data_IF_945864862006
#
_entry.id   IF_945864862006
#
_cell.length_a   1.000
_cell.length_b   1.000
_cell.length_c   1.000
_cell.angle_alpha   90.00
_cell.angle_beta   90.00
_cell.angle_gamma   90.00
#
_symmetry.space_group_name_H-M   'P 1'
#
loop_
_entity.id
_entity.type
_entity.pdbx_description
1 polymer ?
#
# COMPACT_ATOMS: atom_id res chain seq x y z
N UNK A 1 12.42 -24.20 -16.02
CA UNK A 1 11.13 -23.33 -17.19
C UNK A 1 9.71 -23.38 -16.97
N UNK A 2 8.96 -23.60 -16.95
CA UNK A 2 7.72 -23.81 -16.61
C UNK A 2 7.39 -22.26 -16.01
N UNK A 3 8.02 -22.54 -14.54
CA UNK A 3 7.74 -21.28 -13.70
C UNK A 3 8.27 -20.07 -14.05
N UNK A 4 9.34 -20.02 -14.99
CA UNK A 4 9.75 -18.83 -15.51
C UNK A 4 8.63 -18.55 -16.72
N UNK A 5 8.36 -18.79 -17.71
CA UNK A 5 7.26 -18.43 -18.22
C UNK A 5 6.10 -18.32 -17.56
N UNK A 6 5.75 -18.88 -16.40
CA UNK A 6 4.64 -18.42 -15.62
C UNK A 6 4.23 -17.38 -14.87
N UNK A 7 5.91 -16.96 -14.55
CA UNK A 7 6.25 -15.39 -13.99
C UNK A 7 5.96 -14.52 -15.09
N UNK A 8 6.67 -14.89 -15.98
CA UNK A 8 6.77 -13.70 -17.51
C UNK A 8 5.43 -13.43 -17.85
N UNK A 9 4.80 -14.07 -17.92
CA UNK A 9 2.92 -14.39 -18.31
C UNK A 9 1.94 -13.56 -17.22
N UNK A 10 2.30 -13.58 -15.98
CA UNK A 10 1.93 -12.12 -15.05
C UNK A 10 2.43 -11.35 -14.56
N UNK A 11 3.72 -11.25 -15.31
CA UNK A 11 4.75 -9.90 -15.18
C UNK A 11 3.81 -9.01 -16.93
N UNK A 12 3.78 -9.84 -17.75
CA UNK A 12 3.16 -9.34 -18.97
C UNK A 12 1.65 -8.66 -19.15
N UNK A 13 0.84 -9.75 -17.71
CA UNK A 13 -0.67 -9.59 -17.27
C UNK A 13 -0.66 -7.56 -16.85
N UNK A 14 0.14 -7.60 -15.54
CA UNK A 14 0.38 -6.51 -14.70
C UNK A 14 0.91 -5.37 -15.80
N UNK A 15 1.37 -5.65 -16.98
CA UNK A 15 2.62 -4.31 -17.31
C UNK A 15 1.15 -4.17 -18.42
N UNK A 16 -0.24 -4.98 -19.30
CA UNK A 16 -0.87 -4.34 -19.73
C UNK A 16 -1.83 -3.88 -19.00
N UNK A 17 -2.27 -4.34 -17.65
CA UNK A 17 -3.19 -3.70 -17.05
C UNK A 17 -2.90 -2.08 -16.62
N UNK A 18 -1.56 -2.00 -16.21
CA UNK A 18 -0.72 -0.41 -16.02
C UNK A 18 -1.33 0.02 -17.11
N UNK A 19 -1.06 -0.22 -18.12
CA UNK A 19 -1.21 0.19 -19.81
C UNK A 19 -2.67 0.74 -19.98
N UNK A 20 -3.98 -0.09 -19.56
CA UNK A 20 -4.85 0.06 -19.08
C UNK A 20 -5.19 0.98 -18.50
N UNK A 21 -4.67 1.25 -17.15
CA UNK A 21 -4.76 2.20 -16.60
C UNK A 21 -4.68 3.48 -17.26
N UNK A 22 -3.62 3.78 -17.60
CA UNK A 22 -2.80 4.94 -18.62
C UNK A 22 -3.84 5.65 -19.53
N UNK A 23 -4.22 4.30 -20.22
CA UNK A 23 -5.32 4.53 -21.06
C UNK A 23 -6.96 5.09 -21.32
N UNK A 24 -7.17 4.77 -19.91
CA UNK A 24 -8.49 4.95 -19.04
C UNK A 24 -8.45 6.08 -18.46
N UNK A 25 -7.94 6.56 -17.96
CA UNK A 25 -7.17 8.05 -17.35
C UNK A 25 -6.04 9.11 -18.76
N UNK A 26 -6.54 8.67 -19.63
CA UNK A 26 -5.82 9.56 -21.06
C UNK A 26 -5.74 10.71 -20.50
N UNK A 27 -6.60 11.53 -20.10
CA UNK A 27 -6.82 13.41 -19.85
C UNK A 27 -5.44 13.60 -18.97
N UNK A 28 -5.31 13.14 -17.96
CA UNK A 28 -4.18 12.81 -16.27
C UNK A 28 -2.85 12.46 -17.61
N UNK A 29 -2.77 11.24 -17.54
CA UNK A 29 -1.91 10.39 -18.64
C UNK A 29 -1.19 11.95 -19.98
N UNK A 30 -1.82 12.34 -20.73
CA UNK A 30 -1.46 13.66 -21.88
C UNK A 30 -0.61 14.46 -21.28
N UNK A 31 -0.96 14.85 -19.76
CA UNK A 31 -0.55 16.10 -19.56
C UNK A 31 1.01 16.10 -18.59
N UNK A 32 1.40 14.56 -18.62
CA UNK A 32 2.87 14.11 -18.33
C UNK A 32 3.64 13.62 -19.12
N UNK A 33 5.16 14.07 -18.79
CA UNK A 33 6.22 13.53 -19.59
C UNK A 33 6.20 12.21 -19.99
N UNK A 34 6.65 11.77 -20.93
CA UNK A 34 6.93 10.31 -21.21
C UNK A 34 8.06 10.19 -20.42
N UNK A 35 8.93 10.56 -20.30
CA UNK A 35 10.01 9.95 -18.99
C UNK A 35 9.30 9.38 -17.53
N UNK A 36 7.98 10.02 -17.40
CA UNK A 36 7.46 10.31 -15.58
C UNK A 36 6.43 8.72 -16.33
N UNK A 37 5.66 8.63 -17.12
CA UNK A 37 4.75 7.57 -17.62
C UNK A 37 5.33 6.24 -17.58
N UNK A 38 6.63 6.34 -18.66
CA UNK A 38 7.95 4.89 -18.76
C UNK A 38 8.87 5.16 -16.69
N UNK A 39 8.84 6.10 -16.49
CA UNK A 39 9.42 5.49 -14.99
C UNK A 39 8.17 5.05 -14.38
N UNK A 40 6.95 4.95 -14.43
CA UNK A 40 6.44 4.12 -13.60
C UNK A 40 5.83 2.96 -14.04
N UNK A 41 6.23 2.41 -14.84
CA UNK A 41 6.38 0.96 -15.39
C UNK A 41 7.32 0.46 -15.32
N UNK A 42 8.69 0.94 -14.79
CA UNK A 42 9.95 0.66 -14.27
C UNK A 42 9.82 0.71 -12.69
N UNK A 43 9.23 1.62 -11.73
CA UNK A 43 9.25 1.58 -10.36
C UNK A 43 8.42 0.84 -9.93
N UNK A 44 6.83 0.27 -10.96
CA UNK A 44 6.16 -0.25 -11.14
C UNK A 44 6.38 -1.42 -10.47
N UNK A 45 7.20 -2.35 -11.03
CA UNK A 45 8.04 -3.12 -11.63
C UNK A 45 7.87 -4.36 -10.25
N UNK A 46 8.82 -3.48 -9.13
CA UNK A 46 8.58 -4.13 -7.65
C UNK A 46 7.48 -4.58 -7.50
N UNK A 47 6.77 -3.54 -7.58
CA UNK A 47 5.07 -3.93 -6.78
C UNK A 47 4.80 -5.21 -7.86
N UNK A 48 4.79 -4.96 -9.21
CA UNK A 48 4.31 -6.23 -10.12
C UNK A 48 5.08 -7.99 -9.70
N UNK A 49 6.38 -7.63 -9.48
CA UNK A 49 7.11 -8.83 -9.37
C UNK A 49 6.63 -9.39 -7.70
N UNK A 50 6.33 -8.46 -6.89
CA UNK A 50 5.70 -9.18 -5.43
C UNK A 50 4.84 -9.69 -5.72
N UNK A 51 3.67 -8.83 -6.26
CA UNK A 51 2.06 -9.53 -7.22
C UNK A 51 2.55 -10.84 -7.78
N UNK A 52 3.15 -11.36 -8.62
CA UNK A 52 3.40 -12.35 -9.25
C UNK A 52 4.10 -13.17 -7.89
N UNK A 53 4.91 -13.22 -7.12
CA UNK A 53 5.45 -13.93 -5.72
C UNK A 53 4.23 -14.21 -5.20
N UNK A 54 3.02 -13.92 -4.67
CA UNK A 54 2.13 -14.34 -3.89
C UNK A 54 1.57 -15.00 -5.17
N UNK A 55 1.32 -14.64 -6.30
CA UNK A 55 0.47 -15.74 -7.10
C UNK A 55 0.74 -17.41 -7.22
N UNK A 56 2.25 -16.60 -7.36
CA UNK A 56 3.05 -18.34 -7.29
C UNK A 56 3.23 -19.32 -6.41
N UNK A 57 2.85 -18.97 -5.22
CA UNK A 57 2.91 -19.81 -3.88
C UNK A 57 2.44 -20.52 -4.04
N UNK A 58 1.21 -20.81 -4.49
CA UNK A 58 -0.07 -21.44 -4.37
C UNK A 58 0.76 -22.76 -5.73
N UNK A 59 0.73 -22.35 -6.81
CA UNK A 59 1.01 -23.18 -8.07
C UNK A 59 2.41 -24.07 -7.80
N UNK A 60 3.68 -23.13 -6.82
CA UNK A 60 4.55 -23.69 -6.17
C UNK A 60 4.65 -25.17 -5.31
N UNK A 61 3.68 -25.10 -4.58
CA UNK A 61 3.28 -25.95 -3.44
C UNK A 61 2.50 -27.00 -3.73
N UNK A 62 1.77 -26.65 -5.23
CA UNK A 62 0.91 -27.97 -5.73
C UNK A 62 2.07 -28.75 -6.65
N UNK A 63 3.24 -27.67 -7.27
CA UNK A 63 4.17 -28.43 -8.18
C UNK A 63 4.96 -29.37 -7.00
N UNK A 64 5.16 -29.33 -6.08
CA UNK A 64 5.84 -30.03 -4.68
C UNK A 64 5.50 -31.47 -4.34
N UNK A 65 3.99 -31.28 -4.49
CA UNK A 65 3.17 -32.45 -4.21
C UNK A 65 3.03 -33.15 -5.70
N UNK A 66 3.27 -32.93 -6.74
CA UNK A 66 3.33 -33.61 -7.89
C UNK A 66 4.53 -33.89 -8.26
N UNK A 67 5.88 -33.81 -7.50
CA UNK A 67 7.09 -34.47 -7.18
C UNK A 67 6.41 -36.39 -6.99
N UNK A 68 5.55 -36.33 -6.25
CA UNK A 68 5.64 -37.45 -5.46
C UNK A 68 3.74 -37.99 -6.52
N UNK A 69 3.14 -37.28 -7.26
CA UNK A 69 1.78 -38.08 -7.33
C UNK A 69 2.11 -37.00 -9.09
N UNK A 70 0.52 -38.12 -9.95
CA UNK A 70 0.82 -38.21 -11.45
C UNK A 70 0.28 -36.45 -11.69
N UNK A 71 0.98 -36.68 -12.85
CA UNK A 71 1.32 -35.04 -13.32
C UNK A 71 -0.13 -34.40 -13.69
N UNK A 72 -1.16 -34.72 -14.55
CA UNK A 72 -2.20 -34.12 -15.53
C UNK A 72 -3.06 -33.64 -14.39
N UNK A 73 -3.30 -33.96 -13.30
CA UNK A 73 -4.25 -33.39 -12.14
C UNK A 73 -3.91 -31.85 -11.65
N UNK A 74 -2.55 -31.94 -11.67
CA UNK A 74 -1.94 -30.62 -11.41
C UNK A 74 -1.80 -29.77 -12.48
N UNK A 75 -1.33 -29.64 -13.77
CA UNK A 75 -1.73 -29.22 -14.73
C UNK A 75 -3.34 -28.17 -14.80
N UNK A 76 -3.91 -29.76 -14.49
CA UNK A 76 -5.51 -29.05 -14.87
C UNK A 76 -5.75 -28.04 -13.73
N UNK A 77 -5.07 -28.16 -12.16
CA UNK A 77 -5.33 -27.42 -10.99
C UNK A 77 -4.66 -26.07 -11.56
N UNK A 78 -3.21 -26.06 -11.70
CA UNK A 78 -2.91 -24.68 -12.17
C UNK A 78 -3.33 -24.18 -13.13
N UNK A 79 -4.38 -24.85 -13.93
CA UNK A 79 -4.70 -24.34 -14.95
C UNK A 79 -6.14 -23.78 -14.77
N UNK A 80 -6.96 -24.44 -13.53
CA UNK A 80 -8.26 -23.77 -13.74
C UNK A 80 -8.08 -22.46 -12.00
N UNK A 81 -6.77 -22.70 -10.99
CA UNK A 81 -6.31 -21.41 -10.66
C UNK A 81 -5.85 -20.49 -11.51
N UNK A 82 -5.43 -20.54 -12.59
CA UNK A 82 -5.24 -18.71 -13.20
C UNK A 82 -6.22 -18.68 -13.84
N UNK A 83 -7.07 -19.01 -14.12
CA UNK A 83 -8.31 -18.87 -14.63
C UNK A 83 -8.93 -18.08 -13.53
N UNK A 84 -9.10 -18.90 -12.45
CA UNK A 84 -9.63 -17.89 -10.97
C UNK A 84 -9.12 -16.90 -11.13
N UNK A 85 -7.77 -16.58 -10.92
CA UNK A 85 -6.81 -15.28 -10.63
C UNK A 85 -6.95 -14.13 -11.77
N UNK A 86 -6.87 -14.94 -13.16
CA UNK A 86 -7.34 -13.80 -13.96
C UNK A 86 -8.49 -13.38 -14.04
N UNK A 87 -9.64 -13.66 -14.10
CA UNK A 87 -11.02 -13.42 -13.80
C UNK A 87 -11.15 -12.12 -12.65
N UNK A 88 -10.87 -12.64 -11.33
CA UNK A 88 -10.14 -11.56 -10.20
C UNK A 88 -9.72 -10.36 -10.22
N UNK A 89 -8.28 -10.46 -10.76
CA UNK A 89 -7.81 -9.48 -11.07
C UNK A 89 -8.25 -8.30 -12.15
N UNK A 90 -8.70 -9.72 -13.31
CA UNK A 90 -9.65 -8.62 -14.30
C UNK A 90 -10.58 -7.52 -13.90
N UNK A 91 -11.60 -7.86 -12.92
CA UNK A 91 -12.51 -7.39 -12.34
C UNK A 91 -12.12 -6.18 -11.20
N UNK A 92 -11.21 -6.67 -10.51
CA UNK A 92 -10.38 -5.45 -9.62
C UNK A 92 -9.93 -4.48 -10.32
N UNK A 93 -8.76 -4.92 -11.48
CA UNK A 93 -8.28 -3.68 -12.30
C UNK A 93 -9.50 -2.55 -12.97
N UNK A 94 -10.28 -3.79 -14.03
CA UNK A 94 -11.45 -2.31 -14.35
C UNK A 94 -12.25 -2.00 -13.16
N UNK A 95 -12.19 -2.71 -12.62
CA UNK A 95 -13.21 -1.70 -11.09
C UNK A 95 -12.13 -0.25 -10.84
N UNK A 96 -11.08 -0.80 -10.33
CA UNK A 96 -10.19 0.40 -9.77
C UNK A 96 -9.93 1.37 -10.81
N UNK A 97 -9.65 1.35 -12.10
CA UNK A 97 -9.89 2.18 -12.81
C UNK A 97 -10.62 3.18 -12.86
N UNK A 98 -12.32 2.52 -13.01
CA UNK A 98 -13.25 3.46 -12.75
C UNK A 98 -13.39 4.17 -11.59
N UNK A 99 -13.17 3.44 -10.56
CA UNK A 99 -13.51 3.82 -9.22
C UNK A 99 -12.33 5.42 -9.01
N UNK A 100 -10.86 5.16 -9.50
CA UNK A 100 -10.19 5.70 -9.73
C UNK A 100 -10.22 7.54 -9.72
N UNK A 101 -11.64 7.84 -10.98
CA UNK A 101 -11.73 8.94 -10.93
C UNK A 101 -12.65 9.66 -10.28
N UNK A 102 -13.32 8.88 -9.15
CA UNK A 102 -14.21 9.07 -8.08
C UNK A 102 -13.26 9.40 -6.73
N UNK A 103 -12.15 8.66 -6.63
CA UNK A 103 -11.64 8.69 -5.28
C UNK A 103 -10.21 9.37 -5.25
N UNK A 104 -9.61 9.27 -6.60
CA UNK A 104 -8.05 10.01 -7.03
C UNK A 104 -7.23 9.07 -6.44
N UNK A 105 -7.51 7.77 -5.83
CA UNK A 105 -6.09 7.26 -5.33
C UNK A 105 -6.73 5.35 -5.86
N UNK A 106 -5.61 4.66 -5.34
CA UNK A 106 -5.91 3.57 -6.13
C UNK A 106 -6.38 2.69 -5.17
N UNK A 107 -7.43 1.56 -5.75
CA UNK A 107 -8.41 0.57 -5.16
C UNK A 107 -7.72 -0.22 -4.32
N UNK A 108 -8.31 0.32 -2.88
CA UNK A 108 -7.70 -0.73 -1.30
C UNK A 108 -8.68 -1.55 -0.84
N UNK A 109 -9.00 -1.96 0.39
CA UNK A 109 -9.77 -2.90 1.11
C UNK A 109 -11.19 -2.08 0.88
N UNK A 110 -11.19 -0.79 0.93
CA UNK A 110 -12.36 -0.02 1.20
C UNK A 110 -13.70 -0.97 -0.20
N UNK A 111 -13.14 -1.40 -1.41
CA UNK A 111 -14.36 -1.75 -2.15
C UNK A 111 -15.00 -2.99 -1.66
N UNK A 112 -14.30 -3.90 -0.13
CA UNK A 112 -15.27 -4.76 0.43
C UNK A 112 -16.72 -3.60 1.13
N UNK A 113 -16.40 -2.96 1.05
CA UNK A 113 -17.52 -2.38 1.72
C UNK A 113 -18.60 -1.86 0.79
N UNK A 114 -18.27 -1.71 -0.35
CA UNK A 114 -19.44 -1.43 -1.49
C UNK A 114 -20.00 -2.76 -1.55
N UNK A 115 -19.04 -3.75 -1.82
CA UNK A 115 -20.06 -5.27 -1.66
C UNK A 115 -20.80 -5.56 -0.94
N UNK A 116 -21.18 -4.78 0.04
CA UNK A 116 -22.10 -5.19 1.09
C UNK A 116 -23.46 -4.44 0.77
N UNK A 117 -23.43 -3.13 -0.07
CA UNK A 117 -24.77 -2.34 -0.78
C UNK A 117 -24.20 -2.78 -2.06
N UNK A 118 -24.76 -4.04 -2.79
CA UNK A 118 -24.67 -3.56 -4.24
C UNK A 118 -25.86 -3.30 -5.19
N UNK A 119 -27.05 -3.07 -4.29
CA UNK A 119 -27.78 -2.94 -4.74
C UNK A 119 -27.79 -1.10 -5.42
N UNK A 120 -27.28 -0.19 -4.21
CA UNK A 120 -26.92 1.15 -4.28
C UNK A 120 -25.77 1.25 -5.52
N UNK A 121 -24.76 0.54 -5.62
CA UNK A 121 -23.71 0.80 -6.41
C UNK A 121 -24.31 0.43 -7.81
N UNK A 122 -25.40 -0.15 -8.42
CA UNK A 122 -25.21 -0.79 -9.24
C UNK A 122 -26.78 0.59 -9.70
N UNK A 123 -27.82 1.02 -8.83
CA UNK A 123 -28.26 2.17 -9.03
C UNK A 123 -28.15 3.75 -9.62
N UNK A 124 -26.57 3.96 -9.13
CA UNK A 124 -25.74 4.99 -9.33
C UNK A 124 -24.93 4.75 -10.64
N UNK A 125 -25.12 3.51 -11.71
CA UNK A 125 -24.73 3.67 -12.74
C UNK A 125 -25.40 3.25 -13.79
N UNK A 126 -25.53 3.82 -15.01
CA UNK A 126 -25.85 3.10 -16.02
C UNK A 126 -25.92 1.92 -16.64
N UNK A 127 -27.09 1.22 -17.27
CA UNK A 127 -26.99 0.39 -18.08
C UNK A 127 -25.83 0.15 -18.79
N UNK A 128 -25.52 1.28 -19.70
CA UNK A 128 -24.88 1.17 -20.80
C UNK A 128 -23.73 1.17 -20.17
N UNK A 129 -22.82 2.14 -19.09
CA UNK A 129 -21.88 1.74 -18.37
C UNK A 129 -21.08 0.48 -18.04
N UNK A 130 -22.54 -0.15 -17.40
CA UNK A 130 -22.61 -1.72 -16.74
C UNK A 130 -22.04 -2.30 -17.72
N UNK A 131 -22.76 -2.31 -18.66
CA UNK A 131 -22.62 -3.19 -20.37
C UNK A 131 -20.73 -3.30 -20.82
N UNK A 132 -20.34 -1.78 -20.95
CA UNK A 132 -19.29 -1.80 -21.14
C UNK A 132 -18.32 -2.14 -20.24
N UNK A 133 -17.96 -2.00 -18.90
CA UNK A 133 -17.67 -2.44 -17.68
C UNK A 133 -17.31 -3.66 -17.88
N UNK A 134 -18.30 -4.89 -18.14
CA UNK A 134 -18.63 -6.22 -18.39
C UNK A 134 -17.79 -6.48 -19.27
N UNK A 135 -18.03 -6.01 -20.83
CA UNK A 135 -17.22 -5.98 -21.71
C UNK A 135 -15.87 -5.63 -21.95
N UNK A 136 -15.17 -4.91 -21.11
CA UNK A 136 -13.96 -4.48 -20.89
C UNK A 136 -13.20 -5.78 -20.09
N UNK A 137 -13.59 -6.23 -18.99
CA UNK A 137 -13.48 -7.45 -17.76
C UNK A 137 -13.10 -8.32 -18.88
N UNK A 138 -14.42 -8.85 -20.00
CA UNK A 138 -14.35 -10.11 -20.38
C UNK A 138 -13.27 -10.38 -21.89
N UNK A 139 -13.03 -8.75 -22.32
CA UNK A 139 -12.11 -8.86 -23.23
C UNK A 139 -10.53 -9.03 -22.46
N UNK A 140 -10.08 -8.35 -21.57
CA UNK A 140 -8.96 -8.62 -20.62
C UNK A 140 -8.61 -10.37 -20.24
N UNK A 141 -9.70 -10.73 -19.73
CA UNK A 141 -9.83 -11.98 -19.36
C UNK A 141 -9.77 -13.05 -20.40
N UNK A 142 -10.58 -12.90 -21.80
CA UNK A 142 -10.53 -14.04 -22.60
C UNK A 142 -9.16 -13.82 -23.45
N UNK A 143 -9.00 -12.79 -23.68
CA UNK A 143 -7.25 -12.71 -24.22
C UNK A 143 -6.49 -13.31 -23.35
N UNK A 144 -6.22 -12.97 -22.09
CA UNK A 144 -5.15 -13.59 -21.40
C UNK A 144 -5.44 -15.13 -21.30
N UNK A 145 -6.64 -15.48 -20.75
CA UNK A 145 -7.28 -16.93 -21.31
C UNK A 145 -6.53 -17.81 -22.09
N UNK A 146 -6.46 -16.94 -23.68
CA UNK A 146 -6.48 -17.42 -24.59
C UNK A 146 -4.88 -17.43 -24.85
N UNK A 147 -3.78 -16.59 -24.05
CA UNK A 147 -2.62 -16.35 -24.20
C UNK A 147 -2.01 -17.46 -23.00
N UNK A 148 -2.42 -17.27 -22.07
CA UNK A 148 -2.10 -18.79 -21.35
C UNK A 148 -2.31 -20.20 -21.91
N UNK A 149 -3.43 -20.64 -22.81
CA UNK A 149 -3.61 -21.93 -23.20
C UNK A 149 -2.68 -22.08 -24.29
N UNK A 150 -2.37 -21.28 -25.27
CA UNK A 150 -1.47 -21.05 -26.48
C UNK A 150 -0.24 -21.22 -25.70
N UNK A 151 0.46 -20.38 -24.69
CA UNK A 151 1.77 -20.28 -24.94
C UNK A 151 2.06 -20.89 -23.22
N UNK A 152 1.62 -20.92 -22.59
CA UNK A 152 1.94 -21.52 -20.69
C UNK A 152 1.11 -23.00 -20.53
N UNK A 153 -0.35 -23.19 -21.01
CA UNK A 153 -0.60 -24.79 -20.82
C UNK A 153 0.45 -25.41 -21.41
N UNK A 154 1.01 -25.54 -21.99
CA UNK A 154 1.99 -26.68 -22.58
C UNK A 154 3.28 -26.82 -21.92
N UNK A 155 3.81 -25.65 -21.03
CA UNK A 155 4.45 -26.37 -20.04
C UNK A 155 4.63 -27.13 -19.21
N UNK A 156 3.05 -26.84 -18.53
CA UNK A 156 2.78 -28.09 -17.63
C UNK A 156 2.34 -29.31 -17.96
N UNK A 157 2.34 -30.04 -19.24
CA UNK A 157 2.05 -30.81 -19.88
C UNK A 157 3.23 -31.67 -19.83
N UNK A 158 3.17 -33.06 -19.84
CA UNK A 158 3.91 -34.06 -19.57
C UNK A 158 5.29 -34.09 -18.68
N UNK A 159 4.77 -34.24 -17.83
CA UNK A 159 6.21 -34.17 -16.13
C UNK A 159 6.97 -35.35 -16.41
N UNK A 160 8.25 -35.12 -17.08
CA UNK A 160 8.49 -36.53 -17.05
C UNK A 160 8.75 -37.30 -15.40
N UNK A 161 8.88 -38.07 -14.99
CA UNK A 161 8.74 -39.06 -13.69
C UNK A 161 10.10 -38.53 -13.52
N UNK A 162 10.67 -37.57 -12.17
CA UNK A 162 11.87 -36.94 -11.78
C UNK A 162 12.05 -38.60 -11.25
N UNK A 163 13.46 -38.82 -11.42
CA UNK A 163 14.17 -40.08 -10.97
C UNK A 163 15.12 -39.60 -9.56
N UNK A 164 15.52 -38.14 -8.98
CA UNK A 164 15.80 -37.79 -8.20
C UNK A 164 15.05 -37.55 -7.38
N UNK A 165 13.82 -37.66 -6.73
CA UNK A 165 12.72 -37.03 -6.24
C UNK A 165 13.37 -35.91 -4.53
N UNK A 166 13.77 -36.41 -3.93
CA UNK A 166 14.87 -35.64 -2.40
C UNK A 166 15.20 -34.76 -3.04
N UNK A 167 16.48 -34.33 -3.74
CA UNK A 167 17.09 -33.22 -4.49
C UNK A 167 15.76 -32.69 -5.41
N UNK A 168 15.03 -33.16 -6.26
CA UNK A 168 13.82 -32.14 -6.60
C UNK A 168 13.16 -31.24 -5.92
N UNK A 169 12.85 -32.00 -4.33
CA UNK A 169 12.03 -31.91 -3.44
C UNK A 169 12.67 -30.67 -2.83
N UNK A 170 13.80 -30.95 -2.21
CA UNK A 170 15.03 -29.85 -1.99
C UNK A 170 15.02 -28.50 -2.60
N UNK A 171 15.01 -28.56 -4.45
CA UNK A 171 15.14 -27.56 -4.77
C UNK A 171 14.09 -26.92 -4.86
N UNK A 172 12.83 -27.59 -4.90
CA UNK A 172 11.63 -26.99 -5.50
C UNK A 172 11.08 -26.45 -3.64
N UNK A 173 11.45 -26.38 -2.66
CA UNK A 173 11.23 -26.04 -1.55
C UNK A 173 12.07 -25.05 -1.04
N UNK A 174 13.16 -25.10 -1.51
CA UNK A 174 14.61 -23.58 -1.75
C UNK A 174 13.42 -22.34 -2.81
N UNK A 175 13.54 -22.56 -3.82
CA UNK A 175 12.47 -21.59 -4.42
C UNK A 175 11.19 -21.42 -3.82
N UNK A 176 10.65 -22.18 -3.63
CA UNK A 176 9.52 -21.63 -2.78
C UNK A 176 9.85 -20.47 -0.89
N UNK A 177 10.93 -21.19 -0.88
CA UNK A 177 11.19 -20.13 0.43
C UNK A 177 11.72 -18.91 0.11
N UNK A 178 12.47 -18.89 -1.64
CA UNK A 178 13.29 -17.49 -2.04
C UNK A 178 12.17 -16.81 -2.40
N UNK A 179 10.30 -17.52 -2.56
CA UNK A 179 9.79 -16.03 -3.23
C UNK A 179 9.65 -15.15 -2.20
N UNK A 180 9.79 -15.17 -0.71
CA UNK A 180 10.26 -14.62 0.51
C UNK A 180 10.23 -13.37 0.04
N UNK A 181 11.66 -13.17 -0.96
CA UNK A 181 12.46 -11.92 -1.24
C UNK A 181 11.84 -10.79 -2.59
N UNK A 182 11.32 -11.94 -3.54
CA UNK A 182 10.15 -10.64 -4.23
C UNK A 182 8.82 -10.30 -3.20
N UNK A 183 8.28 -11.47 -2.80
CA UNK A 183 7.36 -11.06 -1.82
C UNK A 183 7.53 -9.38 -1.21
N UNK A 184 8.16 -9.59 -0.28
CA UNK A 184 9.13 -8.97 0.43
C UNK A 184 9.26 -7.38 -0.08
N UNK A 185 9.98 -7.40 -1.39
CA UNK A 185 10.24 -6.22 -2.42
C UNK A 185 11.68 -6.32 -2.28
N UNK A 186 12.37 -6.86 -2.11
CA UNK A 186 14.17 -7.32 -1.91
C UNK A 186 14.49 -7.55 -0.23
N UNK A 187 16.09 -7.42 -0.26
CA UNK A 187 16.87 -7.74 1.66
C UNK A 187 16.57 -6.27 2.39
N UNK A 188 15.44 -5.43 2.41
CA UNK A 188 15.12 -4.13 2.91
C UNK A 188 14.69 -4.78 4.03
N UNK A 189 15.34 -3.87 5.03
CA UNK A 189 14.42 -3.67 6.94
C UNK A 189 12.92 -3.90 6.82
N UNK A 190 12.15 -2.78 6.11
CA UNK A 190 10.93 -2.91 6.18
C UNK A 190 10.14 -3.97 4.69
N UNK A 191 9.13 -4.64 4.78
CA UNK A 191 8.29 -5.30 3.46
C UNK A 191 7.70 -3.87 2.87
N UNK A 192 7.92 -4.07 1.38
CA UNK A 192 7.51 -3.53 0.19
C UNK A 192 5.94 -2.48 0.64
N UNK A 193 5.75 -1.64 0.22
CA UNK A 193 4.87 -0.77 0.86
C UNK A 193 4.28 0.17 -0.96
N UNK A 194 3.38 0.63 -0.59
CA UNK A 194 2.79 1.28 -2.11
C UNK A 194 3.27 2.39 -2.25
N UNK A 195 3.93 3.11 -1.17
CA UNK A 195 5.12 4.17 -1.36
C UNK A 195 6.76 3.69 -1.25
N UNK A 196 6.71 2.63 -1.47
CA UNK A 196 8.00 2.37 -2.41
C UNK A 196 7.93 2.52 -3.81
N UNK A 197 7.17 2.68 -4.05
CA UNK A 197 7.22 3.11 -5.96
C UNK A 197 6.52 4.36 -6.49
N UNK A 198 6.59 5.27 -5.28
CA UNK A 198 6.33 6.63 -5.43
C UNK A 198 7.84 7.11 -5.87
N UNK A 199 8.19 8.36 -7.30
CA UNK A 199 9.24 8.43 -7.26
C UNK A 199 9.09 9.75 -8.36
N UNK A 200 7.77 10.04 -8.51
CA UNK A 200 7.11 11.30 -9.24
C UNK A 200 6.91 12.73 -8.21
N UNK A 201 6.79 13.33 -8.73
CA UNK A 201 6.39 14.90 -7.53
C UNK A 201 4.90 14.63 -8.18
N UNK A 202 4.33 14.73 -9.69
CA UNK A 202 2.60 14.47 -9.68
C UNK A 202 2.44 12.92 -8.97
N UNK A 203 1.29 13.03 -8.13
CA UNK A 203 1.07 11.93 -7.56
C UNK A 203 0.12 11.04 -8.46
N UNK A 204 -0.49 11.33 -9.70
CA UNK A 204 -1.02 10.32 -10.52
C UNK A 204 -0.13 9.55 -11.10
N UNK A 205 1.24 10.05 -11.32
CA UNK A 205 2.22 9.29 -11.83
C UNK A 205 2.64 7.92 -10.83
N UNK A 206 2.32 8.65 -10.00
CA UNK A 206 2.64 7.70 -8.47
C UNK A 206 2.21 6.62 -8.23
N UNK A 207 0.67 7.13 -8.44
CA UNK A 207 -0.65 5.89 -8.16
C UNK A 207 -0.62 5.17 -9.29
N UNK A 208 -0.06 5.31 -10.79
CA UNK A 208 -0.20 4.78 -11.74
C UNK A 208 0.35 3.61 -11.39
N UNK A 209 2.19 3.85 -11.31
CA UNK A 209 3.05 2.60 -10.84
C UNK A 209 2.29 1.69 -9.82
N UNK A 210 1.63 1.82 -8.81
CA UNK A 210 0.96 0.85 -7.94
C UNK A 210 0.64 0.17 -8.60
N UNK A 211 0.34 -1.19 -8.66
CA UNK A 211 -0.08 -2.69 -9.35
C UNK A 211 -1.23 -2.46 -7.76
N UNK A 212 -2.55 -2.44 -8.91
CA UNK A 212 -3.83 -2.92 -7.95
C UNK A 212 -3.87 -3.70 -7.19
N UNK A 213 -3.48 -5.48 -8.21
CA UNK A 213 -3.71 -6.37 -6.92
C UNK A 213 -3.23 -6.45 -5.69
N UNK A 214 -1.87 -6.02 -5.92
CA UNK A 214 -0.97 -6.34 -5.00
C UNK A 214 -1.60 -5.06 -3.02
N UNK A 215 -2.08 -3.95 -4.01
CA UNK A 215 -2.65 -2.86 -3.15
C UNK A 215 -4.06 -3.56 -2.04
N UNK A 216 -4.75 -3.73 -3.42
CA UNK A 216 -6.19 -4.64 -2.42
C UNK A 216 -5.35 -5.79 -2.09
N UNK A 217 -4.83 -6.53 -2.06
CA UNK A 217 -4.46 -7.68 -1.14
C UNK A 217 -3.38 -7.35 0.33
N UNK A 218 -2.63 -6.35 -0.10
CA UNK A 218 -2.09 -6.04 1.22
C UNK A 218 -2.62 -5.16 1.97
N UNK A 219 -3.86 -4.52 1.68
CA UNK A 219 -4.63 -3.27 2.69
C UNK A 219 -5.66 -4.83 3.29
N UNK A 220 -6.29 -5.34 2.27
CA UNK A 220 -6.95 -6.70 3.51
C UNK A 220 -6.27 -6.94 4.12
N UNK A 221 -5.00 -7.40 4.12
CA UNK A 221 -4.35 -8.55 4.80
C UNK A 221 -3.92 -7.23 6.24
N UNK A 222 -3.37 -5.88 5.86
CA UNK A 222 -2.82 -5.16 7.00
C UNK A 222 -4.30 -4.65 7.63
N UNK A 223 -5.38 -4.77 7.42
CA UNK A 223 -6.41 -4.10 8.03
C UNK A 223 -6.41 -4.07 9.50
N UNK A 224 -6.18 -2.59 9.63
CA UNK A 224 -6.62 -2.18 10.79
C UNK A 224 -7.42 -2.17 11.65
N UNK A 225 -8.10 -2.30 13.08
CA UNK A 225 -8.93 -2.46 13.67
C UNK A 225 -10.06 -0.86 13.32
N UNK A 226 -11.19 -1.05 13.02
CA UNK A 226 -12.31 -0.14 12.89
C UNK A 226 -12.62 0.27 14.23
N UNK A 227 -13.19 -0.75 14.77
CA UNK A 227 -13.25 -0.45 16.61
C UNK A 227 -12.22 0.21 17.32
N UNK A 228 -12.24 1.30 18.18
CA UNK A 228 -11.69 1.84 19.11
C UNK A 228 -11.12 1.04 19.90
N UNK A 229 -9.88 0.38 19.79
CA UNK A 229 -9.37 -1.03 21.05
C UNK A 229 -9.62 -0.44 22.35
N UNK A 230 -9.46 1.02 22.35
CA UNK A 230 -9.47 1.76 23.58
C UNK A 230 -10.95 1.95 24.66
N UNK A 231 -11.47 0.87 24.36
CA UNK A 231 -12.47 1.00 25.22
C UNK A 231 -12.56 0.39 26.45
N UNK A 232 -11.78 1.46 27.45
CA UNK A 232 -11.54 0.97 29.08
C UNK A 232 -12.28 0.81 29.94
N UNK A 233 -13.44 2.17 29.83
CA UNK A 233 -14.56 2.88 30.71
C UNK A 233 -15.78 3.39 29.65
N UNK A 234 -16.69 3.68 30.62
CA UNK A 234 -18.01 4.23 29.82
C UNK A 234 -17.70 5.44 29.36
N UNK A 235 -18.45 5.76 28.36
CA UNK A 235 -17.86 6.65 27.32
C UNK A 235 -18.52 8.53 28.32
N UNK A 236 -19.42 8.51 29.18
CA UNK A 236 -19.75 9.21 29.57
C UNK A 236 -18.23 9.36 30.63
N UNK A 237 -18.31 8.64 31.37
CA UNK A 237 -16.94 9.16 32.27
C UNK A 237 -15.36 9.39 31.56
N UNK A 238 -15.18 8.95 30.09
CA UNK A 238 -14.57 9.10 29.28
C UNK A 238 -14.35 10.67 29.02
N UNK A 239 -15.45 11.20 28.57
CA UNK A 239 -15.79 12.44 28.17
C UNK A 239 -15.43 13.42 29.31
N UNK A 240 -15.99 13.01 30.77
CA UNK A 240 -16.27 13.92 32.16
C UNK A 240 -14.65 14.28 32.57
N UNK A 241 -13.65 13.13 32.30
CA UNK A 241 -12.60 12.93 32.47
C UNK A 241 -11.82 14.06 31.24
N UNK A 242 -11.61 13.75 30.38
CA UNK A 242 -11.41 14.35 28.81
C UNK A 242 -11.33 16.09 29.31
N UNK A 243 -12.58 16.33 29.67
CA UNK A 243 -13.48 17.39 29.84
C UNK A 243 -12.34 18.57 31.05
N UNK A 244 -12.89 17.60 32.29
CA UNK A 244 -12.04 18.23 33.25
C UNK A 244 -10.49 18.49 32.93
N UNK A 245 -9.48 17.80 31.99
CA UNK A 245 -7.98 17.81 31.68
C UNK A 245 -8.03 19.28 30.78
N UNK A 246 -9.18 19.54 30.51
CA UNK A 246 -9.55 20.66 29.44
C UNK A 246 -9.99 22.22 29.97
N UNK A 247 -10.42 22.40 31.05
CA UNK A 247 -11.10 23.05 31.85
C UNK A 247 -10.30 24.40 32.61
N UNK A 248 -10.38 25.40 31.47
CA UNK A 248 -9.69 26.70 31.88
C UNK A 248 -9.92 27.16 33.57
N UNK A 249 -8.45 26.86 34.37
CA UNK A 249 -8.28 27.03 35.42
C UNK A 249 -8.21 28.98 36.02
N UNK A 250 -7.68 29.21 34.76
CA UNK A 250 -7.46 30.73 35.08
C UNK A 250 -6.86 31.42 33.85
N UNK A 251 -7.31 32.69 33.77
CA UNK A 251 -6.33 33.40 32.86
C UNK A 251 -4.94 33.70 32.02
N UNK A 252 -4.49 33.62 31.01
CA UNK A 252 -3.48 33.07 30.31
C UNK A 252 -2.44 34.46 30.99
N UNK A 253 -1.29 34.35 31.13
CA UNK A 253 -0.13 35.05 31.83
C UNK A 253 0.18 35.91 30.05
N UNK A 254 0.07 37.35 30.55
CA UNK A 254 0.82 37.72 28.84
C UNK A 254 1.94 37.68 29.08
N UNK A 255 2.64 37.29 27.89
CA UNK A 255 4.03 37.52 27.80
C UNK A 255 4.78 37.94 26.71
N UNK A 256 3.63 38.78 25.62
CA UNK A 256 4.05 40.09 25.02
C UNK A 256 3.30 41.18 25.03
N UNK A 257 4.24 42.20 24.85
CA UNK A 257 3.62 43.32 24.86
C UNK A 257 3.01 44.15 23.20
N UNK A 258 3.04 43.06 22.80
CA UNK A 258 2.40 43.51 20.84
C UNK A 258 1.05 42.46 21.36
N UNK A 259 -0.28 43.47 20.66
CA UNK A 259 -1.71 43.07 20.88
C UNK A 259 -1.43 41.84 19.17
N UNK A 260 -0.39 42.31 18.11
CA UNK A 260 -0.52 41.43 16.87
C UNK A 260 0.94 41.36 16.60
N UNK A 261 1.74 40.22 16.89
CA UNK A 261 2.80 40.23 16.96
C UNK A 261 3.03 39.50 15.61
N UNK A 262 3.98 39.18 14.81
CA UNK A 262 4.20 38.20 14.02
C UNK A 262 4.66 37.06 14.37
N UNK A 263 4.26 35.76 13.81
CA UNK A 263 4.72 34.64 14.67
C UNK A 263 5.33 33.86 13.31
N UNK A 264 6.51 33.26 13.26
CA UNK A 264 7.01 32.58 12.96
C UNK A 264 7.35 31.54 13.56
N UNK A 265 6.97 29.86 13.41
CA UNK A 265 7.03 28.21 14.11
C UNK A 265 8.08 27.76 13.03
N UNK A 266 8.78 27.18 14.12
CA UNK A 266 10.18 26.58 13.85
C UNK A 266 9.75 25.25 14.04
N UNK A 267 9.61 24.14 13.15
CA UNK A 267 9.38 23.06 13.23
C UNK A 267 10.38 22.38 13.05
N UNK A 268 11.24 21.68 14.56
CA UNK A 268 12.41 20.51 14.21
C UNK A 268 12.42 19.39 14.39
N UNK A 269 12.47 18.56 13.06
CA UNK A 269 12.20 17.10 12.97
C UNK A 269 13.30 16.25 13.41
N UNK A 270 12.52 15.46 14.13
CA UNK A 270 13.64 14.40 14.98
C UNK A 270 14.95 14.90 16.14
N UNK A 271 14.00 16.19 16.78
CA UNK A 271 15.16 16.74 18.03
C UNK A 271 14.58 17.11 18.87
N UNK A 272 15.65 16.30 19.88
CA UNK A 272 15.18 15.71 21.14
C UNK A 272 15.82 16.92 22.05
N UNK A 273 15.19 16.75 22.99
CA UNK A 273 16.32 17.54 24.21
C UNK A 273 17.68 17.08 24.83
N UNK A 274 17.88 16.12 24.66
CA UNK A 274 19.37 15.90 24.29
C UNK A 274 20.52 16.26 24.04
N UNK A 275 20.23 17.15 22.79
CA UNK A 275 20.76 18.08 21.91
C UNK A 275 21.00 19.59 22.57
N UNK A 276 19.97 19.29 23.76
CA UNK A 276 20.12 21.45 24.06
C UNK A 276 20.50 21.43 25.11
N UNK A 277 21.55 22.37 25.47
CA UNK A 277 22.92 22.84 26.50
C UNK A 277 22.01 22.41 28.11
N UNK A 278 21.23 23.83 27.69
CA UNK A 278 20.00 24.57 28.89
C UNK A 278 18.83 22.79 29.27
N UNK A 279 18.87 22.16 28.59
CA UNK A 279 17.91 20.59 28.93
C UNK A 279 18.51 19.74 29.60
N UNK A 280 19.89 19.91 29.52
CA UNK A 280 20.81 18.60 30.14
C UNK A 280 21.80 17.88 28.94
N UNK A 281 21.18 18.43 27.72
CA UNK A 281 21.84 17.89 26.56
C UNK A 281 23.24 18.33 26.59
N UNK A 282 24.39 17.83 25.14
CA UNK A 282 25.61 18.50 24.79
C UNK A 282 25.25 19.87 24.93
N UNK A 283 26.31 20.90 25.32
CA UNK A 283 26.32 22.43 24.97
C UNK A 283 27.12 22.93 23.95
N UNK A 284 27.73 21.57 23.26
CA UNK A 284 28.39 22.12 22.00
C UNK A 284 27.79 22.32 20.28
N UNK A 285 26.60 20.90 21.05
CA UNK A 285 26.06 20.79 19.40
C UNK A 285 25.17 21.71 19.38
N UNK A 286 24.28 22.34 19.91
CA UNK A 286 23.41 23.62 19.32
C UNK A 286 23.60 24.78 19.94
N UNK A 287 25.02 25.32 19.76
CA UNK A 287 25.42 26.78 20.47
C UNK A 287 24.83 28.00 19.83
N UNK A 288 23.81 28.01 19.11
CA UNK A 288 23.09 29.18 18.84
C UNK A 288 21.65 28.78 19.47
N UNK A 289 21.40 27.84 19.53
CA UNK A 289 20.07 27.58 20.36
C UNK A 289 20.10 27.95 21.88
N UNK A 290 21.33 26.99 22.25
CA UNK A 290 21.46 27.04 23.64
C UNK A 290 21.53 29.08 23.92
N UNK A 291 21.96 29.71 23.05
CA UNK A 291 22.23 31.24 22.83
C UNK A 291 20.89 31.48 23.45
N UNK A 292 20.05 31.40 21.97
CA UNK A 292 18.42 31.75 22.03
C UNK A 292 17.53 31.30 23.29
N UNK A 293 17.79 30.05 24.10
CA UNK A 293 17.47 29.89 25.33
C UNK A 293 17.51 30.91 26.52
N UNK A 294 17.94 31.75 26.44
CA UNK A 294 18.08 32.97 27.16
C UNK A 294 17.61 34.19 26.71
N UNK A 295 17.39 34.64 25.28
CA UNK A 295 16.23 35.55 24.86
C UNK A 295 15.20 35.24 25.07
N UNK A 296 13.99 34.40 25.67
CA UNK A 296 13.27 34.33 26.05
C UNK A 296 12.42 33.06 26.68
N UNK A 297 11.44 32.33 26.28
CA UNK A 297 10.57 31.20 27.73
C UNK A 297 11.00 30.07 27.55
N UNK A 298 11.96 29.25 28.31
CA UNK A 298 12.34 27.70 28.33
C UNK A 298 11.31 27.25 28.87
N UNK A 299 10.65 26.32 27.78
CA UNK A 299 9.78 25.27 28.76
C UNK A 299 10.64 24.35 28.86
N UNK A 300 11.14 23.81 30.25
CA UNK A 300 11.96 22.41 30.73
C UNK A 300 11.39 21.49 30.63
N UNK A 301 9.93 21.20 30.63
CA UNK A 301 9.26 20.19 30.35
C UNK A 301 8.22 20.26 29.57
N UNK A 302 8.68 20.07 28.41
CA UNK A 302 7.98 20.01 27.68
C UNK A 302 7.92 18.76 26.12
N UNK A 303 7.28 17.97 26.04
CA UNK A 303 6.35 16.52 25.50
C UNK A 303 6.14 16.79 24.46
N UNK A 304 6.49 15.91 23.43
CA UNK A 304 5.92 15.82 22.07
C UNK A 304 4.51 15.02 21.95
N UNK A 305 3.29 15.34 21.85
CA UNK A 305 1.72 14.62 21.16
C UNK A 305 2.03 13.31 21.33
N UNK A 306 3.64 13.03 20.15
CA UNK A 306 3.39 11.91 19.35
C UNK A 306 4.97 11.39 19.14
N UNK A 307 4.84 10.74 18.44
CA UNK A 307 6.60 10.02 18.45
C UNK A 307 6.81 9.85 16.46
N UNK A 308 5.90 10.73 15.94
CA UNK A 308 6.52 10.48 14.59
C UNK A 308 5.63 12.06 13.81
N UNK A 309 6.27 12.44 12.73
CA UNK A 309 5.83 13.66 12.30
C UNK A 309 4.57 14.13 11.93
N UNK A 310 3.67 13.05 11.07
CA UNK A 310 2.82 12.73 10.86
C UNK A 310 1.74 13.07 12.30
N UNK A 311 1.88 12.39 13.08
CA UNK A 311 0.91 12.54 14.49
C UNK A 311 1.30 14.08 15.26
N UNK A 312 2.69 14.71 15.06
CA UNK A 312 2.73 15.62 15.80
C UNK A 312 2.58 17.26 15.07
N UNK A 313 2.39 16.88 14.11
CA UNK A 313 1.63 18.20 13.03
C UNK A 313 0.56 18.48 13.06
N UNK A 314 -0.99 17.87 13.45
CA UNK A 314 -2.07 18.42 14.13
C UNK A 314 -2.16 18.97 15.79
N UNK A 315 -1.25 18.72 16.41
CA UNK A 315 -0.93 18.86 17.61
C UNK A 315 -0.59 19.80 17.76
N UNK A 316 0.79 20.74 16.66
CA UNK A 316 1.41 21.69 16.91
C UNK A 316 0.64 22.66 15.62
N UNK A 317 -0.22 22.95 14.83
CA UNK A 317 -0.97 23.32 14.32
C UNK A 317 -2.47 23.74 14.61
N UNK A 318 -2.92 22.92 15.59
CA UNK A 318 -4.62 22.46 15.68
C UNK A 318 -4.79 22.08 16.86
N UNK A 319 -4.16 22.33 17.76
CA UNK A 319 -3.64 21.84 19.25
C UNK A 319 -4.82 20.16 19.71
N UNK A 320 -4.66 19.56 18.27
CA UNK A 320 -5.65 18.22 18.39
C UNK A 320 -4.05 17.49 19.00
N UNK A 321 -4.45 16.21 20.10
CA UNK A 321 -4.05 15.17 20.53
C UNK A 321 -3.87 13.71 19.41
N UNK A 322 -2.21 13.79 19.13
CA UNK A 322 -1.98 12.18 18.63
C UNK A 322 -2.65 11.19 19.03
N UNK A 323 -3.41 10.79 17.94
CA UNK A 323 -4.09 9.29 18.32
C UNK A 323 -3.31 8.07 18.53
N UNK A 324 -3.43 6.94 19.04
CA UNK A 324 -2.66 6.05 19.66
C UNK A 324 -2.48 5.16 18.12
N UNK A 325 -3.18 4.78 16.92
CA UNK A 325 -3.26 4.04 16.03
C UNK A 325 -3.01 4.91 14.75
N UNK A 326 -3.36 5.80 13.99
CA UNK A 326 -2.94 6.24 12.89
C UNK A 326 -2.93 8.34 13.08
N UNK A 327 -2.26 8.86 11.98
CA UNK A 327 -2.80 10.05 11.92
C UNK A 327 -3.99 10.87 11.84
N UNK A 328 -4.46 11.58 11.76
CA UNK A 328 -5.48 12.64 11.32
C UNK A 328 -4.73 13.20 9.95
N UNK A 329 -3.35 13.38 9.64
CA UNK A 329 -2.95 13.79 8.95
C UNK A 329 -3.35 12.90 7.55
#
# INVERSE_FOLDING_TARGET
>A
MALIFYSLFWLLFFFVARLFFFLSQFKETSGNAFSSVAGAFWHGLQLDVSATGYILVIPMLVLITGIFFNSDRIRIFIKLYSYLILFICSLIIVADSLLYKYWGFRMDHTVLFYLRTPKEVIASVTTVQIIGVVLVILLIFITFLLLYNKFIDKFFKDFEKIRLRIPAFLFFLFLLASLLIPIRGGFGIAPINAGTVYFNKNIFINHAAVNVIWNVGNSVFNRKPTTNPYSFMDLQEAVAIRDSLTAKSSAPMKVLNSQRPDIMIVVLESFGNSLIGPLGGDSLTTPNLNSLCNEGVLFTNFYASGNRTDKAMPAILNGYPAQPTESIM
#
